data_IF_162719570814
#
_entry.id   IF_162719570814
#
_cell.length_a   1.000
_cell.length_b   1.000
_cell.length_c   1.000
_cell.angle_alpha   90.00
_cell.angle_beta   90.00
_cell.angle_gamma   90.00
#
_symmetry.space_group_name_H-M   'P 1'
#
loop_
_entity.id
_entity.type
_entity.pdbx_description
1 polymer ?
#
# COMPACT_ATOMS: atom_id res chain seq x y z
N UNK A 1 -19.91 17.01 67.81
CA UNK A 1 -18.68 17.87 66.69
C UNK A 1 -20.39 17.00 65.31
N UNK A 2 -20.56 17.99 64.69
CA UNK A 2 -21.95 18.05 63.92
C UNK A 2 -21.86 17.29 63.16
N UNK A 3 -23.31 16.61 62.51
CA UNK A 3 -23.60 15.62 61.59
C UNK A 3 -23.68 16.55 60.46
N UNK A 4 -23.49 17.73 59.98
CA UNK A 4 -22.96 18.44 59.07
C UNK A 4 -21.93 18.21 58.58
N UNK A 5 -20.82 18.87 59.61
CA UNK A 5 -19.04 18.24 58.81
C UNK A 5 -18.90 16.85 58.59
N UNK A 6 -19.49 15.99 59.15
CA UNK A 6 -19.31 14.80 58.75
C UNK A 6 -19.88 14.37 57.73
N UNK A 7 -21.27 15.13 56.84
CA UNK A 7 -21.75 14.96 55.25
C UNK A 7 -20.88 15.66 54.64
N UNK A 8 -20.31 16.80 55.09
CA UNK A 8 -19.65 17.69 54.03
C UNK A 8 -17.66 16.73 53.93
N UNK A 9 -17.63 15.95 54.52
CA UNK A 9 -16.48 15.22 54.57
C UNK A 9 -16.61 14.53 53.45
N UNK A 10 -17.98 13.45 53.73
CA UNK A 10 -18.29 12.29 52.71
C UNK A 10 -18.14 12.77 51.15
N UNK A 11 -18.97 13.77 51.29
CA UNK A 11 -19.13 14.51 50.04
C UNK A 11 -17.73 15.54 48.91
N UNK A 12 -17.05 15.87 49.84
CA UNK A 12 -15.81 16.14 49.73
C UNK A 12 -14.92 14.96 48.91
N UNK A 13 -14.61 13.69 49.34
CA UNK A 13 -13.92 12.51 49.51
C UNK A 13 -14.45 12.17 48.15
N UNK A 14 -15.69 11.98 48.00
CA UNK A 14 -16.73 11.23 47.14
C UNK A 14 -16.59 12.23 45.71
N UNK A 15 -16.15 13.12 45.68
CA UNK A 15 -16.11 14.73 44.40
C UNK A 15 -14.08 14.50 44.47
N UNK A 16 -13.75 13.94 45.01
CA UNK A 16 -11.56 13.96 44.76
C UNK A 16 -11.72 12.31 44.11
N UNK A 17 -12.42 11.18 44.69
CA UNK A 17 -12.58 10.31 43.67
C UNK A 17 -13.11 10.37 42.23
N UNK A 18 -14.04 10.73 41.71
CA UNK A 18 -14.18 11.20 40.40
C UNK A 18 -13.26 11.98 39.73
N UNK A 19 -12.57 12.73 40.19
CA UNK A 19 -11.49 13.62 39.31
C UNK A 19 -10.16 12.60 39.02
N UNK A 20 -9.97 11.60 39.36
CA UNK A 20 -8.77 10.61 39.28
C UNK A 20 -9.29 9.37 38.18
N UNK A 21 -10.13 9.68 37.62
CA UNK A 21 -10.41 8.86 36.37
C UNK A 21 -9.87 8.86 35.18
N UNK A 22 -9.04 10.36 34.87
CA UNK A 22 -8.35 10.32 33.61
C UNK A 22 -6.79 9.99 33.89
N UNK A 23 -6.54 8.72 33.88
CA UNK A 23 -5.17 8.32 33.59
C UNK A 23 -4.68 8.77 32.26
N UNK A 24 -3.63 9.40 31.89
CA UNK A 24 -3.09 9.69 30.92
C UNK A 24 -3.05 8.99 29.98
N UNK A 25 -2.84 7.76 30.15
CA UNK A 25 -2.42 6.35 29.62
C UNK A 25 -3.90 5.77 28.28
N UNK A 26 -5.40 6.66 29.20
CA UNK A 26 -6.32 6.19 27.93
C UNK A 26 -6.40 7.16 26.47
N UNK A 27 -5.59 8.02 26.50
CA UNK A 27 -5.86 8.73 26.19
C UNK A 27 -4.57 8.37 25.06
N UNK A 28 -3.17 7.81 25.31
CA UNK A 28 -2.35 7.07 24.59
C UNK A 28 -2.73 6.40 23.44
N UNK A 29 -3.88 6.15 22.98
CA UNK A 29 -4.08 5.34 22.21
C UNK A 29 -3.61 5.38 20.79
N UNK A 30 -2.75 4.78 20.67
CA UNK A 30 -1.51 4.56 19.62
C UNK A 30 -2.94 3.86 18.25
N UNK A 31 -2.67 4.90 16.99
CA UNK A 31 -3.74 4.27 16.17
C UNK A 31 -3.44 2.88 15.71
N UNK A 32 -4.68 1.99 15.77
CA UNK A 32 -4.10 0.57 15.48
C UNK A 32 -4.47 0.34 13.95
N UNK A 33 -4.67 1.59 13.15
CA UNK A 33 -5.00 1.43 11.93
C UNK A 33 -3.73 2.30 11.01
N UNK A 34 -2.84 2.69 11.88
CA UNK A 34 -1.44 3.24 11.35
C UNK A 34 -0.11 1.74 11.55
N UNK A 35 0.56 1.27 10.77
CA UNK A 35 1.68 0.92 11.33
C UNK A 35 2.20 1.27 12.58
N UNK A 36 1.96 1.43 14.21
CA UNK A 36 2.55 1.98 14.70
C UNK A 36 4.35 2.26 14.81
N UNK A 37 4.33 3.52 14.68
CA UNK A 37 5.63 4.75 14.70
C UNK A 37 6.46 3.45 15.57
N UNK A 38 6.03 2.74 16.49
CA UNK A 38 6.92 2.11 17.66
C UNK A 38 7.64 0.63 17.43
N UNK A 39 6.93 0.27 15.53
CA UNK A 39 7.11 -0.54 15.09
C UNK A 39 8.69 -0.46 14.34
N UNK A 40 9.20 -0.53 15.31
CA UNK A 40 10.67 -0.02 14.51
C UNK A 40 10.53 -0.66 13.38
N UNK A 41 11.54 -0.66 12.33
CA UNK A 41 11.70 -1.44 11.02
C UNK A 41 13.27 -2.19 11.26
N UNK A 42 12.75 -2.98 12.07
CA UNK A 42 14.28 -3.92 12.24
C UNK A 42 13.86 -5.45 11.36
N UNK A 43 14.70 -6.33 11.07
CA UNK A 43 14.32 -7.49 10.45
C UNK A 43 13.48 -8.56 10.61
N UNK A 44 13.07 -8.76 11.85
CA UNK A 44 12.51 -9.60 12.74
C UNK A 44 10.79 -9.05 12.14
N UNK A 45 10.60 -8.00 11.67
CA UNK A 45 9.46 -7.10 11.60
C UNK A 45 9.28 -7.13 10.12
N UNK A 46 9.97 -7.53 8.93
CA UNK A 46 9.66 -7.08 7.92
C UNK A 46 8.71 -7.59 7.16
N UNK A 47 8.73 -8.89 7.13
CA UNK A 47 7.22 -9.76 7.01
C UNK A 47 6.18 -9.41 7.35
N UNK A 48 5.89 -8.88 8.71
CA UNK A 48 5.03 -8.18 9.47
C UNK A 48 4.72 -6.88 8.53
N UNK A 49 5.35 -5.72 8.32
CA UNK A 49 5.43 -4.60 7.46
C UNK A 49 4.95 -4.78 5.69
N UNK A 50 5.79 -5.89 5.33
CA UNK A 50 5.02 -6.87 3.70
C UNK A 50 3.72 -6.96 4.15
N UNK A 51 3.57 -7.83 5.17
CA UNK A 51 1.49 -8.44 4.98
C UNK A 51 0.79 -7.10 4.91
N UNK A 52 1.22 -5.97 6.20
CA UNK A 52 0.46 -4.45 6.26
C UNK A 52 0.55 -3.71 4.77
N UNK A 53 1.57 -3.34 3.58
CA UNK A 53 1.76 -3.40 2.75
C UNK A 53 0.38 -4.02 1.54
N UNK A 54 0.41 -5.78 1.89
CA UNK A 54 -0.10 -6.20 0.82
C UNK A 54 -2.13 -6.21 1.49
N UNK A 55 -2.12 -6.31 2.50
CA UNK A 55 -3.12 -5.90 3.39
C UNK A 55 -4.00 -4.69 2.93
N UNK A 56 -3.40 -3.56 2.88
CA UNK A 56 -3.07 -2.30 1.77
C UNK A 56 -4.27 -2.19 0.50
N UNK A 57 -4.40 -3.49 -0.28
CA UNK A 57 -4.60 -4.23 -1.66
C UNK A 57 -6.14 -4.43 -1.47
N UNK A 58 -6.21 -4.97 0.23
CA UNK A 58 -7.83 -4.96 0.45
C UNK A 58 -8.43 -4.33 0.75
N UNK A 59 -8.12 -3.08 1.04
CA UNK A 59 -8.66 -1.97 1.79
C UNK A 59 -9.92 -1.58 1.49
N UNK A 60 -10.77 -1.42 2.56
CA UNK A 60 -12.48 -0.76 1.89
C UNK A 60 -12.37 0.69 2.22
N UNK A 61 -12.63 1.16 0.99
CA UNK A 61 -12.28 2.50 1.46
C UNK A 61 -14.18 3.15 1.68
N UNK A 62 -14.31 4.42 0.92
CA UNK A 62 -16.00 4.91 1.12
C UNK A 62 -16.80 4.15 1.38
N UNK A 63 -16.76 3.53 -0.28
CA UNK A 63 -17.88 2.60 -0.84
C UNK A 63 -17.59 1.41 -1.14
N UNK A 64 -18.10 0.43 -1.00
CA UNK A 64 -18.26 -1.26 -1.30
C UNK A 64 -17.67 -1.14 -3.13
N UNK A 65 -17.74 -0.37 -4.01
CA UNK A 65 -17.00 -0.17 -5.46
C UNK A 65 -15.82 0.57 -5.12
N UNK A 66 -15.03 0.42 -4.06
CA UNK A 66 -13.52 0.87 -3.72
C UNK A 66 -12.75 -0.08 -2.59
N UNK A 67 -13.41 -1.35 -2.95
CA UNK A 67 -12.96 -2.56 -2.35
C UNK A 67 -11.78 -2.79 -2.26
N UNK A 68 -10.31 -1.94 -2.50
CA UNK A 68 -9.05 -2.63 -2.73
C UNK A 68 -8.57 -2.72 -3.97
N UNK A 69 -7.93 -3.47 -4.47
CA UNK A 69 -7.55 -3.89 -6.27
C UNK A 69 -7.95 -4.22 -6.59
N UNK A 70 -9.18 -5.17 -6.14
CA UNK A 70 -10.41 -5.52 -6.98
C UNK A 70 -11.42 -4.92 -7.77
N UNK A 71 -11.19 -3.64 -7.05
CA UNK A 71 -12.56 -2.78 -7.38
C UNK A 71 -11.44 -1.79 -8.73
N UNK A 72 -10.12 -1.95 -8.56
CA UNK A 72 -10.16 -1.33 -9.70
C UNK A 72 -10.12 -2.16 -11.12
N UNK A 73 -9.80 -3.24 -10.72
CA UNK A 73 -10.09 -4.72 -11.98
C UNK A 73 -11.24 -4.71 -12.21
N UNK A 74 -11.87 -4.30 -11.81
CA UNK A 74 -13.73 -4.55 -12.33
C UNK A 74 -13.73 -2.89 -12.79
N UNK A 75 -13.23 -2.12 -12.45
CA UNK A 75 -13.59 -1.08 -13.23
C UNK A 75 -12.94 -0.64 -14.64
N UNK A 76 -11.77 -1.64 -14.53
CA UNK A 76 -10.91 -1.77 -15.95
C UNK A 76 -11.51 -2.75 -16.69
N UNK A 77 -12.76 -3.56 -16.08
CA UNK A 77 -13.24 -4.74 -16.85
C UNK A 77 -14.75 -3.55 -17.23
N UNK A 78 -15.37 -2.68 -16.15
CA UNK A 78 -16.63 -2.13 -16.67
C UNK A 78 -16.18 -0.67 -18.44
N UNK A 79 -14.93 -0.38 -18.35
CA UNK A 79 -14.33 0.31 -19.07
C UNK A 79 -14.19 -0.29 -20.65
N UNK A 80 -14.21 -1.96 -20.41
CA UNK A 80 -13.98 -2.73 -21.69
C UNK A 80 -15.63 -3.12 -22.37
N UNK A 81 -15.48 -3.93 -23.40
CA UNK A 81 -16.62 -4.64 -23.98
C UNK A 81 -17.57 -6.23 -23.12
N UNK A 82 -16.79 -6.34 -22.47
CA UNK A 82 -16.92 -7.67 -21.36
C UNK A 82 -18.20 -7.37 -20.24
N UNK A 83 -18.10 -6.52 -19.89
CA UNK A 83 -18.99 -6.34 -18.39
C UNK A 83 -20.03 -5.00 -18.38
N UNK A 84 -21.23 -5.12 -18.25
CA UNK A 84 -22.54 -4.15 -18.39
C UNK A 84 -22.39 -3.59 -16.95
N UNK A 85 -22.67 -2.44 -17.12
CA UNK A 85 -23.17 -1.48 -15.50
C UNK A 85 -24.48 -1.70 -15.46
N UNK A 86 -25.34 -1.65 -14.02
CA UNK A 86 -26.30 -0.91 -13.89
C UNK A 86 -26.48 0.55 -13.06
N UNK A 87 -27.12 1.28 -13.26
CA UNK A 87 -26.93 2.72 -12.60
C UNK A 87 -26.44 2.73 -11.32
N UNK A 88 -26.86 1.44 -10.55
CA UNK A 88 -27.26 1.45 -8.86
C UNK A 88 -25.76 1.31 -8.10
N UNK A 89 -24.69 0.70 -9.08
CA UNK A 89 -23.82 0.22 -8.02
C UNK A 89 -22.45 1.07 -7.72
N UNK A 90 -22.31 2.13 -8.33
CA UNK A 90 -21.19 3.20 -8.17
C UNK A 90 -19.93 3.45 -9.13
N UNK A 91 -20.43 1.93 -10.25
CA UNK A 91 -19.76 2.03 -11.20
C UNK A 91 -19.95 2.49 -12.53
N UNK A 92 -20.97 2.64 -12.50
CA UNK A 92 -21.73 3.20 -13.69
C UNK A 92 -20.86 4.53 -14.42
N UNK A 93 -20.39 5.56 -13.27
CA UNK A 93 -19.44 6.82 -14.38
C UNK A 93 -18.26 6.46 -14.68
N UNK A 94 -17.74 5.03 -14.61
CA UNK A 94 -16.44 4.26 -14.83
C UNK A 94 -17.23 3.68 -16.62
N UNK A 95 -18.01 3.08 -16.94
CA UNK A 95 -18.83 2.54 -17.49
C UNK A 95 -19.40 3.46 -18.81
N UNK A 96 -19.57 4.55 -18.31
CA UNK A 96 -19.91 5.75 -19.18
C UNK A 96 -18.75 6.41 -19.63
N UNK A 97 -17.54 6.17 -19.00
CA UNK A 97 -16.39 7.19 -19.25
C UNK A 97 -16.67 8.48 -18.79
N UNK A 98 -17.57 8.84 -17.21
CA UNK A 98 -17.56 10.58 -16.84
C UNK A 98 -16.54 10.42 -15.80
N UNK A 99 -15.74 9.41 -15.51
CA UNK A 99 -14.92 9.75 -14.36
C UNK A 99 -13.35 9.87 -15.12
N UNK A 100 -13.19 9.40 -16.23
CA UNK A 100 -12.12 9.34 -17.18
C UNK A 100 -11.78 10.75 -17.16
N UNK A 101 -10.43 11.09 -16.65
CA UNK A 101 -9.58 12.61 -16.76
C UNK A 101 -10.26 13.25 -16.03
N UNK A 102 -10.88 13.09 -15.28
CA UNK A 102 -11.34 13.74 -13.74
C UNK A 102 -10.63 13.51 -12.29
N UNK A 103 -9.42 14.07 -12.26
CA UNK A 103 -8.39 14.09 -11.23
C UNK A 103 -9.28 13.80 -9.25
N UNK A 104 -10.36 14.94 -9.62
CA UNK A 104 -11.07 14.79 -8.44
C UNK A 104 -12.21 13.75 -8.16
N UNK A 105 -12.20 12.78 -8.92
CA UNK A 105 -13.22 11.82 -9.32
C UNK A 105 -12.46 10.79 -8.01
N UNK A 106 -13.54 10.35 -7.41
CA UNK A 106 -13.28 9.31 -6.22
C UNK A 106 -12.82 8.30 -6.87
N UNK A 107 -12.68 8.00 -7.71
CA UNK A 107 -12.20 6.47 -8.60
C UNK A 107 -10.87 6.53 -8.61
N UNK A 108 -10.63 7.44 -10.12
CA UNK A 108 -9.22 7.99 -10.47
C UNK A 108 -8.43 8.19 -8.72
N UNK A 109 -8.99 8.84 -7.97
CA UNK A 109 -7.76 9.20 -6.69
C UNK A 109 -7.76 8.22 -6.02
N UNK A 110 -8.80 6.97 -6.00
CA UNK A 110 -8.70 6.14 -5.06
C UNK A 110 -7.58 5.24 -5.38
N UNK A 111 -7.43 4.78 -7.28
CA UNK A 111 -6.23 4.25 -7.46
C UNK A 111 -4.84 4.62 -7.40
N UNK A 112 -5.11 5.99 -7.32
CA UNK A 112 -3.65 6.29 -7.26
C UNK A 112 -3.17 6.90 -5.30
N UNK A 113 -4.34 6.95 -4.40
CA UNK A 113 -4.06 6.85 -2.96
C UNK A 113 -3.68 4.74 -2.49
N UNK A 114 -4.54 3.87 -3.29
CA UNK A 114 -3.77 2.57 -3.15
C UNK A 114 -2.67 2.36 -3.03
N UNK A 115 -2.30 2.86 -4.70
CA UNK A 115 -1.39 1.98 -4.90
C UNK A 115 -0.12 2.88 -4.42
N UNK A 116 -0.06 4.21 -3.78
CA UNK A 116 0.76 5.00 -3.09
C UNK A 116 1.17 4.63 -1.58
N UNK A 117 -0.11 4.29 -1.14
CA UNK A 117 0.13 3.70 0.32
C UNK A 117 0.99 2.68 -0.03
N UNK A 118 0.56 1.90 -0.43
CA UNK A 118 1.15 0.34 -0.59
C UNK A 118 2.68 0.96 -1.29
N UNK A 119 3.12 1.71 -1.96
CA UNK A 119 4.29 1.53 -2.33
C UNK A 119 5.30 1.97 -1.21
N UNK A 120 4.45 2.93 0.11
CA UNK A 120 5.17 3.44 1.21
C UNK A 120 6.03 2.63 1.51
N UNK A 121 4.94 1.31 2.42
CA UNK A 121 4.75 0.63 3.14
C UNK A 121 5.79 -0.59 2.21
N UNK A 122 5.84 -0.87 1.22
CA UNK A 122 7.27 -1.51 0.74
C UNK A 122 8.70 -0.92 0.83
N UNK A 123 8.46 0.42 0.65
CA UNK A 123 9.58 1.46 0.91
C UNK A 123 10.08 1.14 2.11
N UNK A 124 9.08 0.96 2.92
CA UNK A 124 9.44 1.05 4.84
C UNK A 124 9.92 -0.66 5.08
N UNK A 125 9.36 -1.43 4.07
CA UNK A 125 10.10 -3.04 4.19
C UNK A 125 11.57 -2.80 3.86
N UNK A 126 11.46 -2.42 2.88
CA UNK A 126 12.83 -2.16 1.72
C UNK A 126 13.58 -1.89 2.45
N UNK A 127 13.33 -0.54 3.29
CA UNK A 127 14.64 -0.26 3.86
C UNK A 127 15.47 -0.35 5.16
N UNK A 128 14.53 -1.57 5.43
CA UNK A 128 15.17 -2.45 6.32
C UNK A 128 16.69 -2.93 6.45
N UNK A 129 17.58 -2.48 6.82
CA UNK A 129 19.07 -3.53 6.91
C UNK A 129 18.98 -4.53 7.81
N UNK A 130 19.72 -5.82 7.59
CA UNK A 130 20.44 -6.70 8.05
C UNK A 130 21.41 -7.24 8.19
N UNK A 131 22.38 -7.50 9.42
CA UNK A 131 23.30 -7.76 9.25
C UNK A 131 23.69 -9.13 9.58
N UNK A 132 24.94 -9.90 10.04
CA UNK A 132 24.88 -10.93 10.88
C UNK A 132 23.88 -12.39 10.98
N UNK A 133 23.27 -12.74 12.00
CA UNK A 133 21.98 -13.62 12.11
C UNK A 133 20.84 -12.52 11.92
N UNK A 134 20.42 -11.98 11.67
CA UNK A 134 19.30 -10.94 11.53
C UNK A 134 19.09 -10.91 9.73
N UNK A 135 20.32 -11.84 9.31
CA UNK A 135 20.21 -11.27 7.56
C UNK A 135 19.35 -12.58 7.54
N UNK A 136 18.52 -13.52 8.16
CA UNK A 136 18.24 -14.73 7.57
C UNK A 136 16.86 -15.00 5.95
N UNK A 137 16.78 -16.05 5.98
CA UNK A 137 16.32 -16.35 4.67
C UNK A 137 15.04 -16.06 4.76
N UNK A 138 14.16 -15.95 5.84
CA UNK A 138 12.63 -15.14 5.68
C UNK A 138 12.73 -13.41 5.46
N UNK A 139 13.80 -13.28 6.52
CA UNK A 139 14.09 -11.79 5.81
C UNK A 139 14.29 -10.96 4.70
N UNK A 140 15.25 -11.81 3.85
CA UNK A 140 15.11 -11.60 2.41
C UNK A 140 14.55 -11.96 1.95
N UNK A 141 13.42 -13.05 1.56
CA UNK A 141 11.74 -13.30 0.79
C UNK A 141 11.19 -12.18 1.39
N UNK A 142 11.01 -11.75 2.87
CA UNK A 142 10.08 -10.52 3.01
C UNK A 142 10.44 -9.52 2.10
N UNK A 143 11.70 -8.83 1.82
CA UNK A 143 11.90 -7.59 1.18
C UNK A 143 11.54 -7.90 -0.42
N UNK A 144 12.36 -9.47 -0.91
CA UNK A 144 11.65 -9.52 -2.11
C UNK A 144 10.14 -9.72 -2.75
N UNK A 145 9.30 -10.02 -1.99
CA UNK A 145 8.12 -9.62 -1.87
C UNK A 145 7.83 -8.27 -1.77
N UNK A 146 8.25 -7.57 -0.91
CA UNK A 146 8.58 -5.78 -0.82
C UNK A 146 8.65 -5.17 -2.45
N UNK A 147 9.50 -5.86 -2.55
CA UNK A 147 10.10 -5.37 -4.50
C UNK A 147 9.35 -5.60 -5.21
N UNK A 148 9.00 -6.76 -5.40
CA UNK A 148 7.85 -7.56 -6.37
C UNK A 148 6.59 -6.33 -6.63
N UNK A 149 5.96 -6.53 -5.18
CA UNK A 149 4.65 -5.87 -4.76
C UNK A 149 4.25 -4.32 -5.05
N UNK A 150 5.93 -3.48 -5.18
CA UNK A 150 6.33 -2.20 -5.38
C UNK A 150 6.39 -2.38 -6.92
N UNK A 151 6.89 -2.65 -7.43
CA UNK A 151 6.61 -2.88 -9.34
C UNK A 151 5.82 -3.24 -9.71
N UNK A 152 4.94 -4.35 -9.23
CA UNK A 152 3.23 -4.43 -9.49
C UNK A 152 2.72 -2.86 -9.12
N UNK A 153 2.53 -2.22 -8.41
CA UNK A 153 2.25 -1.46 -8.29
C UNK A 153 2.33 0.01 -8.91
N UNK A 154 3.47 0.25 -9.34
CA UNK A 154 4.29 1.28 -10.72
C UNK A 154 3.70 0.73 -12.17
N UNK A 155 4.00 -0.74 -12.28
CA UNK A 155 3.19 -1.07 -13.33
C UNK A 155 1.55 -0.60 -13.49
N UNK A 156 0.76 -0.76 -12.54
CA UNK A 156 -0.06 -0.26 -12.54
C UNK A 156 -0.56 0.98 -12.97
N UNK A 157 0.23 1.56 -12.25
CA UNK A 157 0.36 3.45 -11.82
C UNK A 157 0.39 4.36 -13.46
N UNK A 158 1.80 3.43 -14.22
CA UNK A 158 2.27 3.24 -15.40
C UNK A 158 1.39 3.22 -16.47
N UNK A 159 0.42 2.24 -16.53
CA UNK A 159 -0.90 2.05 -17.34
C UNK A 159 -2.07 2.94 -17.12
N UNK A 160 -2.10 3.13 -16.08
CA UNK A 160 -3.20 4.02 -15.84
C UNK A 160 -3.38 5.66 -15.93
N UNK A 161 -2.10 6.18 -15.52
CA UNK A 161 -2.48 7.58 -15.69
C UNK A 161 -0.82 8.20 -16.71
N UNK A 162 -0.77 7.24 -17.88
CA UNK A 162 0.05 7.85 -18.97
C UNK A 162 -0.45 6.61 -19.67
N UNK A 163 -0.10 7.44 -21.41
CA UNK A 163 -0.11 6.42 -22.59
C UNK A 163 1.04 5.13 -22.45
N UNK A 164 0.56 4.34 -23.71
CA UNK A 164 1.87 3.44 -23.68
C UNK A 164 3.26 3.27 -23.71
N UNK A 165 3.84 2.97 -23.02
CA UNK A 165 6.02 3.34 -23.45
C UNK A 165 5.67 3.72 -24.44
N UNK A 166 5.42 2.52 -25.57
CA UNK A 166 6.09 2.42 -26.78
C UNK A 166 5.46 3.66 -27.74
N UNK A 167 4.67 4.68 -27.44
CA UNK A 167 4.09 5.62 -27.99
C UNK A 167 5.19 7.45 -27.97
N UNK A 168 5.77 6.95 -25.83
CA UNK A 168 6.77 7.95 -25.75
C UNK A 168 7.42 7.88 -24.65
N UNK A 169 8.21 7.24 -24.56
CA UNK A 169 9.23 6.78 -23.33
C UNK A 169 9.69 7.85 -21.87
N UNK A 170 9.28 8.74 -23.10
CA UNK A 170 9.92 10.35 -22.30
C UNK A 170 8.56 11.10 -21.58
N UNK A 171 7.51 10.96 -22.07
CA UNK A 171 6.18 11.26 -21.31
C UNK A 171 6.12 11.11 -20.01
N UNK A 172 6.01 12.64 -19.07
CA UNK A 172 6.04 12.23 -17.29
C UNK A 172 4.83 11.51 -16.96
N UNK A 173 5.05 10.53 -16.17
CA UNK A 173 4.13 9.56 -15.98
C UNK A 173 3.93 9.45 -14.33
N UNK A 174 4.57 9.18 -13.39
CA UNK A 174 3.54 9.30 -11.92
C UNK A 174 5.20 9.80 -10.94
N UNK A 175 4.83 10.42 -9.93
CA UNK A 175 5.86 10.51 -9.56
C UNK A 175 7.04 9.18 -8.64
N UNK A 176 8.23 9.11 -8.58
CA UNK A 176 8.95 8.21 -8.06
C UNK A 176 9.48 8.31 -6.79
N UNK A 177 8.41 7.72 -6.11
CA UNK A 177 9.20 7.11 -4.89
C UNK A 177 9.79 5.99 -4.15
N UNK A 178 11.18 6.07 -4.18
CA UNK A 178 12.04 4.69 -3.84
C UNK A 178 12.20 4.38 -2.29
N UNK A 179 12.05 5.85 -1.48
CA UNK A 179 12.12 5.91 0.17
C UNK A 179 10.75 5.92 0.96
N UNK A 180 10.71 5.48 1.99
CA UNK A 180 9.76 5.72 3.03
C UNK A 180 9.71 7.20 2.99
N UNK A 181 8.62 7.78 2.51
CA UNK A 181 7.80 8.70 3.02
C UNK A 181 7.04 9.72 4.57
N UNK A 182 7.63 10.89 4.68
CA UNK A 182 6.97 11.45 6.03
C UNK A 182 6.09 12.96 5.89
N UNK A 183 5.03 12.84 6.34
CA UNK A 183 4.56 14.50 6.01
C UNK A 183 5.41 15.53 5.78
N UNK A 184 6.82 15.64 6.06
CA UNK A 184 7.64 16.77 5.88
C UNK A 184 8.22 16.44 4.48
N UNK A 185 8.34 14.82 3.83
CA UNK A 185 9.00 15.32 2.48
C UNK A 185 7.94 15.21 1.25
N UNK A 186 8.93 16.55 0.86
CA UNK A 186 8.84 17.58 -0.04
C UNK A 186 8.40 16.66 -1.17
N UNK A 187 7.12 17.34 -2.21
CA UNK A 187 6.38 16.45 -3.67
C UNK A 187 7.25 16.20 -4.53
N UNK A 188 7.46 15.44 -5.40
CA UNK A 188 8.23 14.92 -6.46
C UNK A 188 7.49 15.66 -7.33
N UNK A 189 8.59 15.87 -8.41
CA UNK A 189 7.51 15.92 -9.89
C UNK A 189 7.16 14.32 -10.63
N UNK A 190 6.56 14.62 -11.73
CA UNK A 190 6.38 13.41 -12.69
C UNK A 190 7.86 12.89 -13.13
N UNK A 191 7.82 11.61 -12.92
CA UNK A 191 8.94 10.86 -13.45
C UNK A 191 8.04 10.64 -15.17
N UNK A 192 9.37 10.45 -15.79
CA UNK A 192 9.06 9.68 -17.23
C UNK A 192 8.77 8.12 -17.07
N UNK A 193 7.88 7.57 -18.53
CA UNK A 193 7.33 6.21 -18.31
C UNK A 193 8.71 5.49 -18.35
N UNK A 194 10.28 6.22 -19.11
CA UNK A 194 11.54 5.22 -18.79
C UNK A 194 11.70 5.21 -17.21
N UNK A 195 11.87 6.02 -17.27
CA UNK A 195 12.14 5.77 -15.56
C UNK A 195 11.51 5.18 -14.73
N UNK A 196 10.52 4.70 -14.56
CA UNK A 196 9.47 4.49 -14.05
C UNK A 196 9.77 2.69 -14.38
N UNK A 197 9.49 2.32 -15.85
CA UNK A 197 9.46 1.25 -16.14
C UNK A 197 11.10 0.35 -15.47
N UNK A 198 12.74 1.45 -16.05
CA UNK A 198 13.84 1.48 -15.41
C UNK A 198 13.35 1.19 -13.60
N UNK A 199 12.98 1.47 -13.11
CA UNK A 199 12.68 0.79 -12.09
C UNK A 199 12.16 -0.37 -11.90
N UNK A 200 10.96 -0.53 -12.42
CA UNK A 200 10.46 -1.50 -12.15
C UNK A 200 10.95 -2.92 -12.67
N UNK A 201 11.62 -2.68 -13.63
CA UNK A 201 12.81 -3.92 -14.00
C UNK A 201 13.88 -3.93 -13.05
N UNK A 202 14.27 -3.11 -12.28
CA UNK A 202 15.45 -2.55 -11.14
C UNK A 202 14.78 -3.78 -10.06
N UNK A 203 13.61 -3.38 -9.49
CA UNK A 203 12.79 -4.25 -8.18
C UNK A 203 12.43 -5.72 -8.59
N UNK A 204 11.87 -5.96 -9.85
CA UNK A 204 11.73 -7.06 -10.52
C UNK A 204 13.01 -7.87 -10.70
N UNK A 205 14.31 -7.52 -10.91
CA UNK A 205 15.45 -8.35 -10.99
C UNK A 205 16.09 -8.46 -9.55
N UNK A 206 15.56 -7.17 -8.61
CA UNK A 206 16.33 -7.80 -7.24
C UNK A 206 15.14 -8.37 -6.47
N UNK A 207 13.74 -8.76 -6.65
CA UNK A 207 12.97 -9.51 -5.92
C UNK A 207 13.46 -10.83 -6.49
N UNK A 208 13.70 -11.03 -7.50
CA UNK A 208 13.93 -12.93 -8.25
C UNK A 208 14.99 -13.08 -7.68
N UNK A 209 16.07 -12.42 -7.27
CA UNK A 209 17.48 -12.59 -6.45
C UNK A 209 17.12 -12.93 -4.87
N UNK A 210 16.11 -12.07 -4.02
CA UNK A 210 15.84 -12.35 -2.99
C UNK A 210 14.98 -13.24 -2.50
N UNK A 211 14.55 -13.70 -3.93
CA UNK A 211 13.18 -14.82 -3.49
C UNK A 211 13.80 -16.61 -4.50
N UNK A 212 14.97 -16.61 -4.71
CA UNK A 212 15.65 -17.67 -5.28
C UNK A 212 15.43 -18.45 -4.25
N UNK A 213 15.14 -19.78 -3.96
CA UNK A 213 14.58 -20.81 -3.07
C UNK A 213 13.41 -20.75 -2.61
N UNK A 214 12.75 -19.57 -2.39
CA UNK A 214 11.79 -19.58 -1.67
C UNK A 214 10.25 -20.15 -2.03
N UNK A 215 9.94 -20.94 -1.32
CA UNK A 215 8.40 -21.79 -1.66
C UNK A 215 7.39 -21.69 -0.61
N UNK A 216 6.25 -21.12 -1.15
CA UNK A 216 5.24 -20.69 -0.33
C UNK A 216 4.42 -21.84 0.74
N UNK A 217 4.81 -21.23 2.15
CA UNK A 217 4.00 -22.63 3.11
C UNK A 217 2.46 -23.31 2.82
N UNK A 218 1.91 -22.63 2.75
CA UNK A 218 0.72 -23.49 1.82
C UNK A 218 -0.29 -22.44 1.12
N UNK A 219 -1.28 -23.33 0.30
CA UNK A 219 -2.30 -22.55 -0.45
C UNK A 219 -2.52 -21.02 0.04
N UNK A 220 -2.81 -20.64 1.27
CA UNK A 220 -3.61 -19.58 1.70
C UNK A 220 -2.46 -18.40 1.76
N UNK A 221 -0.91 -18.76 1.72
CA UNK A 221 -0.03 -17.94 1.34
C UNK A 221 0.23 -17.37 -0.55
N UNK A 222 -1.29 -17.25 -0.98
CA UNK A 222 -1.11 -16.82 -2.41
C UNK A 222 -0.84 -15.67 -2.27
N UNK A 223 -1.13 -15.00 -2.01
CA UNK A 223 -0.82 -13.36 -1.76
C UNK A 223 0.75 -13.11 -1.51
N UNK A 224 1.50 -14.23 -0.99
CA UNK A 224 3.03 -13.88 -1.44
C UNK A 224 3.20 -14.33 -2.37
N UNK A 225 4.23 -13.11 -3.37
CA UNK A 225 4.72 -13.30 -4.78
C UNK A 225 6.09 -14.54 -4.37
N UNK A 226 6.09 -15.41 -5.31
CA UNK A 226 7.17 -16.37 -5.53
C UNK A 226 8.18 -15.52 -6.58
N UNK A 227 9.09 -16.51 -7.08
CA UNK A 227 9.83 -16.11 -8.41
C UNK A 227 8.62 -16.84 -9.75
N UNK A 228 8.04 -17.36 -9.92
CA UNK A 228 7.05 -17.17 -11.20
C UNK A 228 5.92 -16.21 -11.11
N UNK A 229 5.74 -15.68 -9.96
CA UNK A 229 5.12 -14.42 -9.86
C UNK A 229 5.85 -13.04 -10.53
N UNK A 230 7.13 -12.91 -9.84
CA UNK A 230 7.83 -12.36 -10.42
C UNK A 230 7.95 -12.40 -12.26
N UNK A 231 8.30 -13.68 -12.20
CA UNK A 231 8.73 -13.94 -13.88
C UNK A 231 7.41 -13.65 -14.96
N UNK A 232 6.22 -13.31 -14.20
CA UNK A 232 5.31 -12.96 -14.65
C UNK A 232 4.81 -11.42 -14.44
N UNK A 233 5.15 -10.66 -13.88
CA UNK A 233 5.24 -9.71 -14.05
C UNK A 233 6.85 -8.50 -14.88
N UNK A 234 7.59 -9.65 -14.94
CA UNK A 234 8.51 -9.08 -15.77
C UNK A 234 8.66 -9.29 -16.94
N UNK A 235 7.72 -10.88 -17.46
CA UNK A 235 7.03 -10.51 -19.25
C UNK A 235 5.92 -10.03 -19.39
N UNK A 236 5.16 -9.81 -18.51
CA UNK A 236 4.53 -8.22 -18.65
C UNK A 236 5.08 -6.94 -19.02
N UNK A 237 5.98 -6.54 -18.17
CA UNK A 237 6.97 -5.55 -18.23
C UNK A 237 7.64 -5.60 -19.32
N UNK A 238 8.42 -6.27 -19.76
CA UNK A 238 9.12 -6.75 -21.27
C UNK A 238 7.95 -6.24 -22.38
N UNK A 239 6.56 -7.30 -22.17
CA UNK A 239 5.59 -6.82 -23.30
C UNK A 239 5.18 -5.58 -23.70
N UNK A 240 5.17 -4.51 -22.59
CA UNK A 240 5.01 -3.40 -22.70
C UNK A 240 5.86 -2.44 -23.07
N UNK A 241 7.05 -2.73 -23.17
CA UNK A 241 7.96 -2.23 -23.59
C UNK A 241 8.80 -2.62 -24.89
N UNK A 242 8.11 -3.42 -25.35
CA UNK A 242 8.68 -4.01 -26.45
C UNK A 242 9.48 -4.84 -26.37
N UNK A 243 10.14 -5.10 -25.38
CA UNK A 243 11.43 -6.22 -25.32
C UNK A 243 11.03 -7.71 -25.40
N UNK A 244 11.03 -7.90 -26.43
CA UNK A 244 10.04 -9.64 -26.96
C UNK A 244 11.45 -10.78 -27.11
N UNK A 245 12.55 -9.86 -26.58
CA UNK A 245 13.34 -11.24 -27.24
C UNK A 245 14.25 -11.66 -26.10
#
# INVERSE_FOLDING_TARGET
MNTFLKNTAILAVGLLSVLSSCSGDFLDNKPTDAVDSGIVPVPSNAGRIFNGAWYNLFEYSSTYANIGYRALMLQDDMMADDVVSRPMYGFNSSYQFNDVGMPANNRTAFAWYLMYKTIDNCNTAISITATGDDNTADFRHSQGQAYALRAFCYLHLAQHYQFTYLKDPSAPAVPLYTEPTASTTEPKGKATLEEIYTQIFKDLNKAKELLEGYVRPDDKSKFKPDVSVVNGLLARAYLLTGQWN
#
